data_IF_649037439237
#
_entry.id   IF_649037439237
#
_cell.length_a   1.000
_cell.length_b   1.000
_cell.length_c   1.000
_cell.angle_alpha   90.00
_cell.angle_beta   90.00
_cell.angle_gamma   90.00
#
_symmetry.space_group_name_H-M   'P 1'
#
loop_
_entity.id
_entity.type
_entity.pdbx_description
1 polymer ?
#
# COMPACT_ATOMS: atom_id res chain seq x y z
N UNK A 1 0.94 -6.37 -9.14
CA UNK A 1 1.53 -6.78 -9.69
C UNK A 1 3.33 -5.83 -8.65
N UNK A 2 4.37 -6.85 -9.04
CA UNK A 2 5.92 -6.38 -8.48
C UNK A 2 6.65 -6.48 -9.16
N UNK A 3 7.86 -5.37 -9.39
CA UNK A 3 8.75 -4.98 -10.26
C UNK A 3 9.66 -6.13 -10.15
N UNK A 4 9.96 -7.08 -11.26
CA UNK A 4 11.21 -7.68 -10.89
C UNK A 4 12.53 -7.35 -10.99
N UNK A 5 13.12 -6.22 -11.46
CA UNK A 5 13.59 -5.40 -11.83
C UNK A 5 14.32 -5.48 -13.16
N UNK A 6 13.95 -6.38 -14.16
CA UNK A 6 14.26 -7.16 -15.87
C UNK A 6 13.33 -6.39 -16.38
N UNK A 7 12.40 -5.16 -16.14
CA UNK A 7 11.38 -4.90 -17.26
C UNK A 7 10.46 -5.79 -16.98
N UNK A 8 9.64 -7.00 -16.07
CA UNK A 8 8.79 -7.41 -16.31
C UNK A 8 8.46 -7.40 -14.84
N UNK A 9 6.86 -8.21 -14.32
CA UNK A 9 6.21 -8.38 -13.08
C UNK A 9 5.85 -9.26 -12.74
N UNK A 10 5.71 -9.74 -11.89
CA UNK A 10 5.12 -11.03 -11.01
C UNK A 10 3.71 -11.16 -10.39
N UNK A 11 3.08 -11.89 -10.18
CA UNK A 11 1.96 -11.85 -9.33
C UNK A 11 2.02 -10.44 -7.89
N UNK A 12 1.46 -9.88 -8.27
CA UNK A 12 1.88 -8.94 -6.54
C UNK A 12 0.52 -9.04 -5.56
N UNK A 13 0.55 -8.87 -4.63
CA UNK A 13 -0.57 -8.85 -3.43
C UNK A 13 -1.71 -8.15 -3.56
N UNK A 14 -2.79 -8.83 -3.21
CA UNK A 14 -3.95 -8.05 -3.41
C UNK A 14 -4.27 -7.51 -1.71
N UNK A 15 -3.95 -6.33 -1.57
CA UNK A 15 -4.25 -5.80 -0.13
C UNK A 15 -5.69 -5.27 -0.58
N UNK A 16 -7.11 -5.45 0.84
CA UNK A 16 -7.74 -5.15 1.09
C UNK A 16 -7.79 -3.92 1.78
N UNK A 17 -8.16 -2.90 1.73
CA UNK A 17 -8.61 -1.37 2.21
C UNK A 17 -9.94 -1.39 2.89
N UNK A 18 -10.43 0.06 3.58
CA UNK A 18 -12.04 0.75 3.47
C UNK A 18 -12.55 0.56 2.29
N UNK A 19 -13.93 0.90 2.23
CA UNK A 19 -14.90 0.59 1.29
C UNK A 19 -14.18 2.47 0.51
N UNK A 20 -14.73 2.54 -0.73
CA UNK A 20 -14.79 3.86 -1.87
C UNK A 20 -13.30 4.33 -1.09
N UNK A 21 -12.27 4.21 -1.71
CA UNK A 21 -11.10 5.14 -1.40
C UNK A 21 -10.59 5.90 -2.24
N UNK A 22 -10.74 7.01 -2.05
CA UNK A 22 -10.46 8.36 -2.86
C UNK A 22 -9.33 8.83 -2.95
N UNK A 23 -8.22 8.53 -2.09
CA UNK A 23 -7.21 9.28 -2.20
C UNK A 23 -5.96 8.34 -1.34
N UNK A 24 -4.94 8.48 -1.72
CA UNK A 24 -3.57 7.40 -1.60
C UNK A 24 -2.73 8.47 -1.53
N UNK A 25 -1.51 7.78 -0.30
CA UNK A 25 -0.22 8.15 0.16
C UNK A 25 0.82 7.35 0.42
N UNK A 26 1.85 7.58 0.33
CA UNK A 26 2.88 7.22 0.53
C UNK A 26 3.89 7.79 1.37
N UNK A 27 4.58 7.09 2.78
CA UNK A 27 5.81 7.70 3.55
C UNK A 27 5.61 6.56 4.63
N UNK A 28 6.65 6.51 4.89
CA UNK A 28 7.26 5.68 6.35
C UNK A 28 6.30 6.33 7.72
N UNK A 29 5.95 5.35 8.09
CA UNK A 29 4.68 5.93 8.82
C UNK A 29 4.76 5.46 10.51
N UNK A 30 5.70 4.15 10.47
CA UNK A 30 6.46 3.64 11.37
C UNK A 30 7.54 3.98 12.21
N UNK A 31 8.53 3.98 11.39
CA UNK A 31 10.09 4.44 11.25
C UNK A 31 11.01 3.30 10.97
N UNK A 32 10.15 2.67 10.21
CA UNK A 32 11.03 1.10 9.81
C UNK A 32 11.77 1.31 8.46
N UNK A 33 12.00 2.36 8.09
CA UNK A 33 12.73 2.90 6.92
C UNK A 33 12.02 2.26 5.32
N UNK A 34 10.80 1.82 5.40
CA UNK A 34 9.66 1.33 5.05
C UNK A 34 9.09 2.14 3.87
N UNK A 35 8.71 2.07 3.07
CA UNK A 35 7.44 2.50 1.99
C UNK A 35 6.13 1.99 2.86
N UNK A 36 5.56 3.10 3.76
CA UNK A 36 3.86 2.63 4.26
C UNK A 36 2.82 3.42 3.21
N UNK A 37 1.77 2.81 3.11
CA UNK A 37 0.49 3.13 2.72
C UNK A 37 -0.46 3.87 3.12
N UNK A 38 -1.23 4.64 3.03
CA UNK A 38 -2.31 4.86 3.43
C UNK A 38 -3.49 5.23 2.52
N UNK A 39 -4.81 5.03 2.99
CA UNK A 39 -5.96 5.35 1.98
C UNK A 39 -6.49 6.27 2.87
N UNK A 40 -7.67 7.10 2.19
CA UNK A 40 -8.67 8.09 2.73
C UNK A 40 -9.58 6.77 2.37
N UNK A 41 -10.51 6.68 2.75
CA UNK A 41 -11.64 5.92 2.31
C UNK A 41 -13.30 6.62 2.89
N UNK A 42 -13.54 6.89 1.46
CA UNK A 42 -14.61 7.81 1.57
C UNK A 42 -16.46 7.17 1.85
N UNK A 43 -16.25 5.92 1.77
CA UNK A 43 -17.38 5.47 1.71
C UNK A 43 -17.91 4.71 3.51
N UNK A 44 -16.25 4.10 3.74
CA UNK A 44 -16.24 3.59 4.94
C UNK A 44 -16.12 4.50 6.02
N UNK A 45 -16.06 5.48 5.99
CA UNK A 45 -15.93 6.73 6.85
C UNK A 45 -15.00 6.46 7.98
N UNK A 46 -13.39 5.92 6.91
CA UNK A 46 -12.23 5.27 7.52
C UNK A 46 -10.86 5.71 7.00
N UNK A 47 -10.07 5.18 7.66
CA UNK A 47 -8.58 5.58 6.79
C UNK A 47 -7.93 4.46 6.97
N UNK A 48 -7.70 3.72 5.64
CA UNK A 48 -6.23 2.51 6.25
C UNK A 48 -4.87 2.38 5.96
N UNK A 49 -4.14 1.92 6.74
CA UNK A 49 -2.46 2.48 6.83
C UNK A 49 -2.11 0.87 6.70
N UNK A 50 -1.57 0.43 5.88
CA UNK A 50 -0.61 -0.93 5.91
C UNK A 50 0.73 -0.63 5.64
N UNK A 51 1.44 -1.38 6.50
CA UNK A 51 2.90 -1.09 7.17
C UNK A 51 3.54 -1.82 5.66
N UNK A 52 4.56 -1.26 5.05
CA UNK A 52 5.40 -2.13 4.10
C UNK A 52 6.59 -2.91 4.87
N UNK A 53 6.94 -3.82 3.83
CA UNK A 53 7.89 -4.91 3.99
C UNK A 53 8.97 -4.76 3.44
N UNK A 54 9.35 -3.75 2.96
CA UNK A 54 10.41 -3.44 1.53
C UNK A 54 10.78 -4.28 0.63
N UNK A 55 9.83 -5.10 0.50
CA UNK A 55 9.71 -6.45 -0.79
C UNK A 55 8.52 -6.11 -1.74
N UNK A 56 7.26 -5.12 -1.61
CA UNK A 56 6.49 -4.90 -2.20
C UNK A 56 5.53 -5.44 -1.56
N UNK A 57 5.36 -6.12 -0.32
CA UNK A 57 4.72 -6.61 0.40
C UNK A 57 3.91 -5.75 1.62
N UNK A 58 2.46 -5.67 2.14
CA UNK A 58 1.66 -5.02 2.92
C UNK A 58 1.39 -6.08 3.92
#
# INVERSE_FOLDING_TARGET
>A
MIGAGNGTFTAGQRVAVGIGPTSIAVADLNGDGHADLVTANRTSNDVSILLGRGNGIF
#
